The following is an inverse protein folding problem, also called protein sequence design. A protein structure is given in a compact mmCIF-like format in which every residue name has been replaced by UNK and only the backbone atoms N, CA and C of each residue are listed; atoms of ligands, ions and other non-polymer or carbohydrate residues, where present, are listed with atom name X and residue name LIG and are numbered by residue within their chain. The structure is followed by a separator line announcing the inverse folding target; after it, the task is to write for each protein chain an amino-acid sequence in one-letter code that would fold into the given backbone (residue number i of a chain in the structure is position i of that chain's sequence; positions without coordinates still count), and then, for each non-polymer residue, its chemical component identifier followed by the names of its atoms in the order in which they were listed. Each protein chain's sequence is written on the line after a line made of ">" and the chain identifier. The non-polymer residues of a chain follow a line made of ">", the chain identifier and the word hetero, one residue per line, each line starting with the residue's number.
data_IF_317495171971
#
_entry.id   IF_317495171971
#
_cell.length_a   1.000
_cell.length_b   1.000
_cell.length_c   1.000
_cell.angle_alpha   90.00
_cell.angle_beta   90.00
_cell.angle_gamma   90.00
#
_symmetry.space_group_name_H-M   'P 1'
#
loop_
_entity.id
_entity.type
_entity.pdbx_description
1 polymer ?
#
# COMPACT_ATOMS: atom_id res chain seq x y z
N UNK A 1 -32.13 -2.56 -57.86
CA UNK A 1 -30.84 -3.36 -57.38
C UNK A 1 -30.77 -2.06 -56.41
N UNK A 2 -31.20 -2.98 -54.99
CA UNK A 2 -30.56 -2.18 -53.88
C UNK A 2 -29.18 -2.44 -53.09
N UNK A 3 -28.88 -1.94 -53.17
CA UNK A 3 -27.57 -2.09 -52.15
C UNK A 3 -27.22 -2.06 -50.78
N UNK A 4 -27.28 -3.10 -50.02
CA UNK A 4 -27.01 -3.37 -48.67
C UNK A 4 -26.03 -3.31 -48.44
N UNK A 5 -26.03 -1.76 -47.62
CA UNK A 5 -24.90 -1.72 -46.78
C UNK A 5 -24.65 -2.16 -45.87
N UNK A 6 -23.79 -3.28 -45.34
CA UNK A 6 -24.08 -3.76 -44.13
C UNK A 6 -23.23 -3.10 -43.47
N UNK A 7 -23.36 -2.40 -42.22
CA UNK A 7 -22.63 -1.42 -41.34
C UNK A 7 -21.85 -2.68 -40.01
N UNK A 8 -21.17 -2.96 -40.39
CA UNK A 8 -19.90 -3.76 -39.77
C UNK A 8 -19.41 -3.06 -38.02
N UNK A 9 -20.11 -3.32 -37.37
CA UNK A 9 -20.48 -2.74 -35.89
C UNK A 9 -19.26 -3.26 -35.04
N UNK A 10 -17.30 -2.66 -35.63
CA UNK A 10 -16.58 -3.62 -35.10
C UNK A 10 -16.24 -2.97 -33.12
N UNK A 11 -16.78 -3.85 -32.40
CA UNK A 11 -16.65 -4.20 -31.03
C UNK A 11 -15.04 -4.17 -31.32
N UNK A 12 -14.36 -3.20 -31.03
CA UNK A 12 -12.87 -3.06 -30.28
C UNK A 12 -12.96 -3.25 -28.83
N UNK A 13 -12.52 -5.00 -27.93
CA UNK A 13 -12.23 -4.52 -26.79
C UNK A 13 -10.76 -4.08 -26.46
N UNK A 14 -11.03 -2.70 -26.17
CA UNK A 14 -9.40 -2.21 -25.47
C UNK A 14 -9.34 -3.15 -24.43
N UNK A 15 -8.48 -3.80 -24.45
CA UNK A 15 -7.46 -3.94 -22.23
C UNK A 15 -7.67 -2.87 -21.63
N UNK A 16 -8.46 -2.58 -20.95
CA UNK A 16 -8.24 -1.75 -19.35
C UNK A 16 -7.04 -2.50 -18.71
N UNK A 17 -5.98 -1.95 -18.70
CA UNK A 17 -4.87 -2.36 -18.15
C UNK A 17 -5.30 -1.39 -16.60
N UNK A 18 -5.00 -2.37 -15.65
CA UNK A 18 -5.14 -1.08 -14.53
C UNK A 18 -3.94 -0.71 -14.22
N UNK A 19 -4.24 0.67 -13.56
CA UNK A 19 -3.55 1.54 -13.93
C UNK A 19 -2.15 0.77 -12.63
N UNK A 20 -0.83 1.41 -13.24
CA UNK A 20 0.30 0.85 -12.55
C UNK A 20 -0.05 1.89 -11.05
N UNK A 21 0.32 1.00 -9.98
CA UNK A 21 0.75 2.05 -8.56
C UNK A 21 1.41 3.14 -8.63
N UNK A 22 1.53 4.12 -8.41
CA UNK A 22 2.99 5.66 -8.60
C UNK A 22 4.04 4.81 -7.81
N UNK A 23 5.56 4.84 -8.21
CA UNK A 23 6.43 4.75 -7.62
C UNK A 23 6.88 6.28 -6.99
N UNK A 24 8.09 6.10 -6.31
CA UNK A 24 9.19 7.12 -5.72
C UNK A 24 8.66 7.38 -4.14
N UNK A 25 8.04 8.94 -4.01
CA UNK A 25 7.81 9.60 -2.75
C UNK A 25 6.40 9.31 -2.66
N UNK A 26 5.81 9.67 -2.22
CA UNK A 26 4.31 9.21 -1.53
C UNK A 26 4.08 9.49 -0.14
N UNK A 27 2.52 9.48 0.10
CA UNK A 27 2.30 9.81 1.18
C UNK A 27 1.13 8.89 1.43
N UNK A 28 0.79 8.29 2.77
CA UNK A 28 -0.32 7.13 2.89
C UNK A 28 -1.29 7.59 3.75
N UNK A 29 -2.65 8.08 3.06
CA UNK A 29 -3.81 8.26 3.80
C UNK A 29 -4.97 7.36 3.75
N UNK A 30 -5.20 6.88 4.94
CA UNK A 30 -5.94 6.24 5.21
C UNK A 30 -7.53 7.05 5.28
N UNK A 31 -8.25 6.42 4.18
CA UNK A 31 -9.64 7.39 3.97
C UNK A 31 -10.96 7.57 4.90
N UNK A 32 -10.57 6.36 5.40
CA UNK A 32 -11.77 6.39 6.68
C UNK A 32 -11.22 7.17 8.05
N UNK A 33 -10.38 6.73 8.04
CA UNK A 33 -9.82 8.13 9.31
C UNK A 33 -9.63 9.66 9.00
N UNK A 34 -9.18 9.74 7.75
CA UNK A 34 -8.78 11.41 6.92
C UNK A 34 -7.41 11.30 7.65
N UNK A 35 -6.38 10.56 8.17
CA UNK A 35 -5.12 10.62 8.73
C UNK A 35 -4.09 9.99 7.85
N UNK A 36 -3.15 10.07 8.35
CA UNK A 36 -1.66 9.38 7.52
C UNK A 36 -0.99 8.10 8.00
N UNK A 37 -0.39 7.75 7.65
CA UNK A 37 0.09 6.46 8.11
C UNK A 37 1.63 7.26 8.49
N UNK A 38 1.99 7.17 9.34
CA UNK A 38 3.19 7.75 10.62
C UNK A 38 4.19 6.85 11.25
N UNK A 39 5.27 7.36 11.49
CA UNK A 39 5.72 6.16 13.05
C UNK A 39 5.48 6.87 13.60
N UNK A 40 5.49 5.84 14.84
CA UNK A 40 5.48 6.29 15.72
C UNK A 40 6.58 6.91 16.85
N UNK A 41 6.79 7.62 17.78
CA UNK A 41 7.96 7.84 18.64
C UNK A 41 8.04 6.91 19.94
N UNK A 42 7.31 5.66 20.08
CA UNK A 42 7.33 4.71 20.57
C UNK A 42 8.14 3.53 19.60
N UNK A 43 8.68 2.53 20.51
CA UNK A 43 9.14 1.52 19.76
C UNK A 43 8.31 0.16 20.80
N UNK A 44 8.23 -1.28 20.02
CA UNK A 44 7.38 -2.50 21.00
C UNK A 44 8.65 -3.17 21.16
N UNK A 45 10.12 -3.19 20.50
CA UNK A 45 11.09 -3.70 21.03
C UNK A 45 12.04 -2.79 19.90
N UNK A 46 13.71 -3.35 19.78
CA UNK A 46 14.42 -2.72 19.73
C UNK A 46 15.03 -3.21 17.78
N UNK A 47 13.71 -3.85 17.68
CA UNK A 47 13.62 -4.29 15.91
C UNK A 47 12.57 -3.88 15.43
N UNK A 48 11.55 -3.11 16.29
CA UNK A 48 10.06 -3.15 15.65
C UNK A 48 9.66 -1.81 16.27
N UNK A 49 9.64 -0.46 15.69
CA UNK A 49 8.96 0.73 15.57
C UNK A 49 7.31 0.32 15.48
N UNK A 50 6.20 0.87 16.19
CA UNK A 50 5.21 1.31 15.65
C UNK A 50 4.97 2.28 14.88
N UNK A 51 3.18 2.06 13.97
CA UNK A 51 2.87 2.67 13.05
C UNK A 51 1.68 3.27 13.47
N UNK A 52 1.40 4.41 13.35
CA UNK A 52 0.12 5.13 14.14
C UNK A 52 -0.71 5.97 12.76
N UNK A 53 -1.75 6.26 12.78
CA UNK A 53 -2.55 7.42 12.18
C UNK A 53 -2.80 8.87 12.44
N UNK A 54 -1.97 9.70 12.03
CA UNK A 54 -1.58 10.83 12.83
C UNK A 54 -2.39 12.10 11.73
N UNK A 55 -2.55 13.07 11.77
CA UNK A 55 -3.08 14.38 10.88
C UNK A 55 -1.54 14.83 10.00
N UNK A 56 -0.64 14.87 10.37
CA UNK A 56 0.50 15.12 9.57
C UNK A 56 1.08 13.78 8.83
N UNK A 57 1.06 14.46 7.39
CA UNK A 57 1.59 12.96 6.64
C UNK A 57 3.20 13.18 6.64
N UNK A 58 3.93 11.89 6.69
CA UNK A 58 5.44 11.43 6.36
C UNK A 58 5.12 11.34 4.94
N UNK A 59 6.79 11.18 4.29
CA UNK A 59 6.83 10.55 3.21
C UNK A 59 7.49 9.13 3.07
N UNK A 60 7.38 8.02 2.32
CA UNK A 60 7.38 6.97 2.45
C UNK A 60 7.93 7.07 0.58
N UNK A 61 9.45 5.93 0.43
CA UNK A 61 9.68 5.45 -0.45
C UNK A 61 9.09 4.38 -0.81
N UNK A 62 8.18 4.34 -1.75
CA UNK A 62 7.09 3.37 -2.59
C UNK A 62 8.19 2.53 -4.00
N UNK A 63 8.46 1.47 -3.47
CA UNK A 63 9.56 0.45 -4.63
C UNK A 63 9.19 -0.54 -5.29
N UNK A 64 8.87 -0.44 -6.44
CA UNK A 64 8.39 -1.91 -7.13
C UNK A 64 9.74 -3.06 -7.01
N UNK A 65 9.29 -4.20 -6.45
CA UNK A 65 10.41 -5.51 -6.80
C UNK A 65 10.22 -5.97 -8.27
N UNK A 66 11.28 -6.77 -8.31
CA UNK A 66 11.41 -8.03 -9.09
C UNK A 66 10.07 -8.52 -9.79
N UNK A 67 9.66 -9.55 -8.78
CA UNK A 67 8.39 -9.93 -8.50
C UNK A 67 7.44 -9.18 -8.93
N UNK A 68 7.19 -8.07 -8.76
CA UNK A 68 6.27 -6.76 -9.36
C UNK A 68 4.91 -6.73 -7.69
N UNK A 69 5.80 -7.09 -6.89
CA UNK A 69 4.92 -6.30 -5.51
C UNK A 69 5.96 -5.17 -5.40
N UNK A 70 5.30 -4.39 -3.96
CA UNK A 70 6.06 -3.26 -3.36
C UNK A 70 6.34 -3.36 -2.19
N UNK A 71 7.61 -2.50 -1.96
CA UNK A 71 7.94 -2.24 -0.54
C UNK A 71 7.73 -0.67 -0.31
N UNK A 72 7.35 -0.67 1.04
CA UNK A 72 6.88 0.88 1.54
C UNK A 72 8.36 0.64 2.83
N UNK A 73 9.00 2.15 2.10
CA UNK A 73 10.33 2.41 3.42
C UNK A 73 10.20 3.99 3.73
N UNK A 74 10.19 4.30 4.92
CA UNK A 74 9.70 5.34 5.70
C UNK A 74 11.14 6.59 5.04
N UNK A 75 10.81 7.37 4.81
CA UNK A 75 11.97 8.21 3.86
C UNK A 75 12.86 8.62 4.79
N UNK A 76 12.77 9.09 6.06
CA UNK A 76 13.74 9.60 7.00
C UNK A 76 13.90 8.26 7.95
N UNK A 77 13.58 7.67 7.93
CA UNK A 77 13.88 6.80 8.60
C UNK A 77 14.77 5.71 8.03
N UNK A 78 14.25 5.30 7.07
CA UNK A 78 15.05 4.19 6.05
C UNK A 78 14.50 3.12 6.69
N UNK A 79 13.48 3.16 7.47
CA UNK A 79 12.79 1.39 8.37
C UNK A 79 11.81 1.30 7.00
N UNK A 80 11.83 -0.29 7.10
CA UNK A 80 10.56 -0.92 6.26
C UNK A 80 9.24 -1.34 6.35
N UNK A 81 8.42 -0.99 6.42
CA UNK A 81 6.83 -1.14 6.40
C UNK A 81 6.54 -2.94 6.19
N UNK A 82 6.35 -3.29 7.36
CA UNK A 82 5.88 -4.98 6.85
C UNK A 82 5.21 -5.24 8.18
N UNK A 83 4.35 -6.09 8.11
CA UNK A 83 3.38 -6.65 9.09
C UNK A 83 4.24 -8.21 9.61
N UNK A 84 3.75 -7.96 10.98
CA UNK A 84 4.17 -9.09 11.61
C UNK A 84 3.55 -10.26 12.38
N UNK A 85 4.39 -11.45 12.26
CA UNK A 85 3.25 -12.81 13.05
C UNK A 85 2.69 -12.56 14.10
N UNK A 86 3.12 -11.09 15.20
CA UNK A 86 2.98 -10.90 16.43
C UNK A 86 1.24 -10.48 15.83
N UNK A 87 0.21 -10.83 16.78
CA UNK A 87 -0.89 -10.83 16.86
C UNK A 87 -1.77 -10.39 17.78
N UNK A 88 -2.85 -9.45 17.97
CA UNK A 88 -3.91 -9.72 18.52
C UNK A 88 -5.28 -8.94 17.71
N UNK A 89 -6.49 -9.69 17.80
CA UNK A 89 -7.04 -9.70 16.65
C UNK A 89 -7.04 -8.97 15.40
N UNK A 90 -5.86 -9.95 14.96
CA UNK A 90 -5.32 -8.84 13.50
C UNK A 90 -3.70 -8.47 13.53
N UNK A 91 -3.17 -9.04 12.70
CA UNK A 91 -1.49 -8.81 12.99
C UNK A 91 -1.31 -7.48 13.04
N UNK A 92 -0.04 -7.17 14.00
CA UNK A 92 0.58 -5.54 13.67
C UNK A 92 0.89 -5.37 12.60
N UNK A 93 1.32 -4.15 12.37
CA UNK A 93 2.17 -3.91 11.82
C UNK A 93 3.55 -2.89 12.13
N UNK A 94 4.20 -2.68 11.66
CA UNK A 94 5.28 -2.07 12.23
C UNK A 94 6.17 -1.40 11.18
N UNK A 95 6.99 -0.81 11.71
CA UNK A 95 8.64 -0.29 10.83
C UNK A 95 9.90 -0.99 11.40
N UNK A 96 10.45 -1.52 10.50
CA UNK A 96 11.74 -2.21 10.48
C UNK A 96 12.76 -1.43 11.19
N UNK A 97 13.39 -1.42 12.38
CA UNK A 97 14.39 -0.50 13.19
C UNK A 97 15.78 -0.90 12.28
N UNK A 98 16.39 -2.25 12.05
CA UNK A 98 17.42 -2.68 11.47
C UNK A 98 17.54 -1.72 9.45
N UNK A 99 16.52 -1.87 9.56
CA UNK A 99 16.96 -0.81 8.07
C UNK A 99 17.05 -2.15 6.97
N UNK A 100 17.44 -3.50 6.69
CA UNK A 100 16.52 -4.42 6.50
C UNK A 100 15.81 -4.67 5.64
N UNK A 101 16.10 -4.94 4.48
CA UNK A 101 14.19 -5.80 4.20
C UNK A 101 13.89 -7.00 4.74
N UNK A 102 12.55 -7.01 4.63
CA UNK A 102 11.95 -8.06 5.31
C UNK A 102 10.66 -9.20 4.92
N UNK A 103 10.96 -10.69 5.57
CA UNK A 103 10.18 -11.12 4.55
C UNK A 103 8.60 -10.57 4.29
N UNK A 104 7.85 -10.33 5.42
CA UNK A 104 6.55 -9.81 5.10
C UNK A 104 6.55 -8.27 4.89
N UNK A 105 7.46 -7.85 3.98
CA UNK A 105 7.28 -6.38 3.92
C UNK A 105 6.93 -6.05 2.29
N UNK A 106 6.43 -7.03 1.69
CA UNK A 106 6.22 -6.66 0.93
C UNK A 106 4.26 -6.70 0.60
N UNK A 107 3.99 -5.57 -0.69
CA UNK A 107 2.68 -5.28 -0.78
C UNK A 107 2.32 -5.65 -2.04
N UNK A 108 0.89 -6.26 -2.47
CA UNK A 108 0.08 -5.69 -3.08
C UNK A 108 -0.83 -4.50 -2.99
N UNK A 109 -0.66 -4.00 -4.08
CA UNK A 109 -1.21 -2.29 -4.65
C UNK A 109 -1.90 -2.40 -5.65
N UNK A 110 -2.97 -2.07 -6.11
CA UNK A 110 -3.94 -2.12 -6.73
C UNK A 110 -4.45 -0.57 -6.69
N UNK A 111 -5.15 0.21 -7.71
CA UNK A 111 -5.94 0.95 -8.30
C UNK A 111 -7.72 0.55 -7.64
N UNK A 112 -8.97 1.11 -6.19
CA UNK A 112 -10.09 0.72 -6.84
C UNK A 112 -10.66 1.45 -7.54
N UNK A 113 -10.80 2.62 -7.36
CA UNK A 113 -11.16 3.70 -8.46
C UNK A 113 -10.19 4.66 -8.88
N UNK A 114 -10.19 5.92 -9.24
CA UNK A 114 -9.17 6.61 -9.96
C UNK A 114 -8.72 7.71 -8.73
N UNK A 115 -7.53 7.47 -8.05
CA UNK A 115 -6.85 7.83 -7.05
C UNK A 115 -6.87 7.39 -5.69
N UNK A 116 -7.20 6.00 -5.36
CA UNK A 116 -7.62 5.32 -4.33
C UNK A 116 -6.89 4.04 -4.61
N UNK A 117 -6.49 3.24 -3.46
CA UNK A 117 -5.82 1.90 -3.76
C UNK A 117 -6.24 1.16 -2.65
N UNK A 118 -6.19 -0.06 -2.81
CA UNK A 118 -6.04 -1.05 -1.63
C UNK A 118 -4.40 -1.28 -1.78
N UNK A 119 -4.15 -1.89 -0.47
CA UNK A 119 -2.98 -2.53 0.06
C UNK A 119 -2.95 -3.76 0.76
N UNK A 120 -1.96 -4.73 0.28
CA UNK A 120 -2.75 -5.84 0.71
C UNK A 120 -1.19 -6.42 1.01
N UNK A 121 -0.93 -7.17 2.06
CA UNK A 121 0.27 -7.53 2.95
C UNK A 121 0.19 -8.93 1.66
N UNK A 122 1.67 -9.09 0.91
CA UNK A 122 1.84 -10.25 0.24
C UNK A 122 2.17 -11.84 0.94
N UNK A 123 2.46 -12.22 2.02
CA UNK A 123 2.66 -13.16 3.18
C UNK A 123 1.09 -13.68 3.31
N UNK A 124 0.93 -12.73 4.53
CA UNK A 124 -0.89 -13.01 5.36
C UNK A 124 -1.77 -12.45 4.27
N UNK A 125 -1.72 -12.09 3.56
CA UNK A 125 -3.03 -11.90 2.65
C UNK A 125 -4.01 -10.90 3.31
N UNK A 126 -3.70 -9.82 3.99
CA UNK A 126 -4.32 -9.25 4.84
C UNK A 126 -4.06 -7.69 4.44
N UNK A 127 -5.36 -6.65 4.10
CA UNK A 127 -5.48 -5.39 4.01
C UNK A 127 -4.64 -4.67 4.98
N UNK A 128 -3.84 -3.61 4.59
CA UNK A 128 -3.18 -2.48 5.43
C UNK A 128 -4.42 -1.42 5.78
N UNK A 129 -4.90 -1.98 7.49
CA UNK A 129 -6.19 -1.38 7.78
C UNK A 129 -5.81 -0.90 9.01
N UNK A 130 -6.00 0.16 9.46
CA UNK A 130 -6.01 0.47 10.71
C UNK A 130 -7.28 1.52 11.39
N UNK A 131 -7.70 1.97 12.68
CA UNK A 131 -8.26 2.54 13.29
C UNK A 131 -7.54 3.83 13.84
N UNK A 132 -7.65 4.85 14.35
CA UNK A 132 -7.52 6.35 14.38
C UNK A 132 -7.26 5.30 16.42
N UNK A 133 -6.47 5.34 16.89
CA UNK A 133 -6.62 5.43 18.33
C UNK A 133 -7.16 6.45 19.03
N UNK A 134 -8.64 6.67 20.00
CA UNK A 134 -9.35 7.46 20.37
C UNK A 134 -8.37 8.20 21.45
N UNK A 135 -7.95 9.16 21.26
CA UNK A 135 -6.62 10.65 21.75
C UNK A 135 -7.54 10.75 22.81
#
# INVERSE_FOLDING_TARGET
>A
MICVILLCLVLVLVPVEPANPPTGCVTLMNLYAEKFLTHSYSTHDKNRRHVSLFGVSEKWNLVKTKEGHYTLRHRSLNEELFESELNYRGNYVFTWIPKSSVTSGEWDIWESKPGYFYIQNVKFKHYLSGTPTAG
#
